data_IF_516159140889
#
_entry.id   IF_516159140889
#
_cell.length_a   1.000
_cell.length_b   1.000
_cell.length_c   1.000
_cell.angle_alpha   90.00
_cell.angle_beta   90.00
_cell.angle_gamma   90.00
#
_symmetry.space_group_name_H-M   'P 1'
#
loop_
_entity.id
_entity.type
_entity.pdbx_description
1 polymer ?
#
# COMPACT_ATOMS: atom_id res chain seq x y z
N UNK A 1 15.16 -19.29 13.88
CA UNK A 1 13.84 -18.18 14.15
C UNK A 1 13.41 -18.03 15.60
N UNK A 2 13.83 -16.97 16.22
CA UNK A 2 13.17 -17.03 17.70
C UNK A 2 11.60 -17.18 17.43
N UNK A 3 11.06 -17.58 18.84
CA UNK A 3 9.58 -17.68 19.04
C UNK A 3 9.08 -16.05 18.72
N UNK A 4 7.45 -15.90 18.91
CA UNK A 4 7.36 -14.86 18.49
C UNK A 4 6.95 -14.55 19.61
N UNK A 5 6.75 -14.46 20.83
CA UNK A 5 6.57 -14.00 22.36
C UNK A 5 8.25 -13.15 21.97
N UNK A 6 8.98 -14.23 22.14
CA UNK A 6 10.73 -13.75 22.25
C UNK A 6 11.07 -12.51 21.54
N UNK A 7 10.53 -11.85 20.07
CA UNK A 7 11.04 -11.58 19.04
C UNK A 7 9.94 -10.03 19.87
N UNK A 8 8.79 -10.47 20.34
CA UNK A 8 8.15 -9.40 20.83
C UNK A 8 8.57 -8.56 21.78
N UNK A 9 9.04 -9.76 22.44
CA UNK A 9 9.85 -9.34 24.11
C UNK A 9 11.09 -8.36 23.52
N UNK A 10 11.88 -8.79 22.36
CA UNK A 10 12.86 -8.28 21.91
C UNK A 10 12.64 -6.58 21.12
N UNK A 11 11.36 -6.72 20.92
CA UNK A 11 11.33 -5.38 20.27
C UNK A 11 10.67 -4.24 21.01
N UNK A 12 9.62 -4.54 21.71
CA UNK A 12 9.66 -3.92 23.17
C UNK A 12 10.68 -2.99 24.00
N UNK A 13 11.38 -4.24 24.58
CA UNK A 13 12.58 -3.86 25.33
C UNK A 13 13.52 -2.94 24.64
N UNK A 14 13.78 -3.51 23.59
CA UNK A 14 15.19 -2.82 22.86
C UNK A 14 15.33 -2.31 21.49
N UNK A 15 14.62 -3.12 20.67
CA UNK A 15 14.59 -1.96 19.41
C UNK A 15 13.51 -1.07 18.92
N UNK A 16 12.16 -0.91 20.22
CA UNK A 16 11.21 0.03 19.85
C UNK A 16 11.59 1.12 20.79
N UNK A 17 12.92 1.03 22.02
CA UNK A 17 13.02 2.56 22.43
C UNK A 17 14.57 3.17 21.38
N UNK A 18 15.33 1.98 21.09
CA UNK A 18 16.57 2.25 19.59
C UNK A 18 16.02 3.26 18.47
N UNK A 19 14.91 2.72 18.27
CA UNK A 19 13.98 3.48 16.92
C UNK A 19 13.37 4.58 17.23
N UNK A 20 13.21 5.10 18.15
CA UNK A 20 12.22 6.07 18.87
C UNK A 20 13.57 7.34 19.04
N UNK A 21 14.93 6.68 19.24
CA UNK A 21 16.03 7.23 19.13
C UNK A 21 16.79 7.41 18.08
N UNK A 22 16.73 6.60 17.47
CA UNK A 22 17.29 7.08 16.01
C UNK A 22 16.31 8.22 15.06
N UNK A 23 14.86 7.83 14.98
CA UNK A 23 13.51 9.17 14.13
C UNK A 23 14.28 10.23 15.15
N UNK A 24 14.64 10.51 16.04
CA UNK A 24 14.82 12.05 16.49
C UNK A 24 15.03 13.07 15.72
N UNK A 25 16.40 13.23 14.78
CA UNK A 25 17.03 13.85 13.97
C UNK A 25 15.75 14.45 12.68
N UNK A 26 14.85 13.51 12.32
CA UNK A 26 14.15 13.26 11.52
C UNK A 26 12.98 14.22 11.50
N UNK A 27 12.62 13.75 13.13
CA UNK A 27 11.32 14.81 13.33
C UNK A 27 11.80 16.44 13.57
N UNK A 28 12.66 16.51 13.34
CA UNK A 28 13.15 18.01 13.24
C UNK A 28 13.45 19.26 11.64
N UNK A 29 13.05 17.96 10.76
CA UNK A 29 13.42 18.30 9.20
C UNK A 29 12.12 19.16 8.68
N UNK A 30 11.98 20.03 7.77
CA UNK A 30 11.41 20.71 6.92
C UNK A 30 10.21 19.58 6.55
N UNK A 31 10.83 18.83 6.37
CA UNK A 31 9.90 17.44 5.28
C UNK A 31 8.69 16.78 6.19
N UNK A 32 9.34 16.25 7.69
CA UNK A 32 8.42 15.52 8.52
C UNK A 32 7.66 16.91 8.99
N UNK A 33 7.57 18.22 8.92
CA UNK A 33 6.98 18.95 9.43
C UNK A 33 5.13 19.52 8.94
N UNK A 34 6.14 19.41 7.54
CA UNK A 34 5.35 19.69 6.28
C UNK A 34 4.27 18.66 6.10
N UNK A 35 5.03 17.25 6.26
CA UNK A 35 3.87 16.22 6.33
C UNK A 35 2.93 16.33 7.27
N UNK A 36 3.46 16.23 8.56
CA UNK A 36 2.94 16.29 9.79
C UNK A 36 1.65 17.57 9.78
N UNK A 37 2.16 18.77 8.98
CA UNK A 37 0.78 19.48 8.80
C UNK A 37 -0.08 19.43 7.64
N UNK A 38 0.23 18.77 6.73
CA UNK A 38 -0.58 18.01 5.41
C UNK A 38 -1.55 16.82 6.34
N UNK A 39 -1.41 16.30 7.00
CA UNK A 39 -2.21 15.57 7.56
C UNK A 39 -2.78 15.85 8.62
N UNK A 40 -2.51 16.60 9.41
CA UNK A 40 -3.49 17.29 10.29
C UNK A 40 -4.89 18.23 9.93
N UNK A 41 -4.58 18.62 8.58
CA UNK A 41 -5.48 19.33 7.72
C UNK A 41 -5.89 18.06 6.47
N UNK A 42 -5.80 16.80 6.67
CA UNK A 42 -6.01 16.21 5.87
C UNK A 42 -7.52 15.75 6.04
N UNK A 43 -8.69 15.61 5.12
CA UNK A 43 -10.30 15.40 4.95
C UNK A 43 -9.97 14.33 3.75
N UNK A 44 -11.17 13.23 3.87
CA UNK A 44 -11.24 12.49 2.68
C UNK A 44 -12.17 12.90 1.65
N UNK A 45 -12.09 13.04 0.50
CA UNK A 45 -12.44 13.53 -0.78
C UNK A 45 -14.06 12.78 -0.66
N UNK A 46 -15.01 13.13 0.02
CA UNK A 46 -16.47 12.34 -0.37
C UNK A 46 -16.62 12.06 -1.45
N UNK A 47 -16.56 13.19 -2.45
CA UNK A 47 -17.11 13.13 -3.71
C UNK A 47 -16.54 12.11 -4.31
N UNK A 48 -15.53 11.43 -4.30
CA UNK A 48 -15.01 10.33 -5.07
C UNK A 48 -16.10 9.17 -4.70
N UNK A 49 -16.58 9.19 -3.61
CA UNK A 49 -17.45 7.97 -3.40
C UNK A 49 -18.81 7.96 -4.41
N UNK A 50 -19.27 9.12 -4.90
CA UNK A 50 -20.31 9.33 -5.69
C UNK A 50 -20.07 9.37 -7.61
N UNK A 51 -18.59 9.41 -7.70
CA UNK A 51 -18.36 9.98 -9.03
C UNK A 51 -18.90 8.62 -9.91
N UNK A 52 -18.93 8.30 -11.17
CA UNK A 52 -18.72 7.46 -12.24
C UNK A 52 -17.67 6.55 -12.53
N UNK A 53 -18.46 5.22 -11.98
CA UNK A 53 -17.22 3.78 -11.36
C UNK A 53 -16.27 3.72 -12.46
N UNK A 54 -16.87 3.94 -13.96
CA UNK A 54 -16.39 3.84 -15.16
C UNK A 54 -14.75 5.41 -15.27
N UNK A 55 -14.92 6.12 -15.05
CA UNK A 55 -13.96 7.20 -14.62
C UNK A 55 -13.60 7.54 -13.66
N UNK A 56 -13.82 7.59 -11.83
CA UNK A 56 -13.43 7.43 -11.16
C UNK A 56 -11.70 7.15 -10.97
N UNK A 57 -11.08 8.22 -10.22
CA UNK A 57 -10.17 7.78 -10.16
C UNK A 57 -9.56 6.88 -8.79
N UNK A 58 -8.10 6.05 -8.88
CA UNK A 58 -8.06 5.01 -8.27
C UNK A 58 -6.39 5.31 -8.19
N UNK A 59 -5.91 4.63 -7.31
CA UNK A 59 -4.49 4.48 -6.86
C UNK A 59 -3.86 3.06 -6.78
N UNK A 60 -4.21 2.09 -7.46
CA UNK A 60 -3.39 0.89 -7.06
C UNK A 60 -1.69 0.62 -6.66
N UNK A 61 -1.43 0.19 -4.91
CA UNK A 61 -0.35 0.83 -4.96
C UNK A 61 -0.14 -0.89 -4.21
N UNK A 62 1.34 -1.42 -4.10
CA UNK A 62 1.58 -2.45 -2.93
C UNK A 62 3.13 -1.82 -2.55
N UNK A 63 3.37 -2.59 -1.06
CA UNK A 63 4.62 -2.19 -0.43
C UNK A 63 5.43 -3.51 0.06
N UNK A 64 6.89 -3.19 -0.41
CA UNK A 64 7.80 -3.84 0.12
C UNK A 64 8.23 -3.71 1.35
N UNK A 65 7.96 -4.52 2.72
CA UNK A 65 8.24 -4.73 4.01
C UNK A 65 9.90 -5.73 4.03
N UNK A 66 10.35 -5.01 5.88
CA UNK A 66 11.25 -6.30 5.87
C UNK A 66 10.71 -7.61 6.40
N UNK A 67 9.16 -7.46 6.76
CA UNK A 67 8.90 -8.75 7.42
C UNK A 67 7.28 -8.66 7.59
N UNK A 68 6.60 -9.21 7.74
CA UNK A 68 4.89 -9.33 8.02
C UNK A 68 4.17 -8.50 8.82
N UNK A 69 4.72 -7.80 9.63
CA UNK A 69 4.37 -7.93 11.27
C UNK A 69 4.64 -5.96 11.71
N UNK A 70 3.95 -5.16 11.05
CA UNK A 70 4.10 -3.97 11.74
C UNK A 70 4.34 -3.55 13.30
N UNK A 71 3.46 -4.25 13.70
CA UNK A 71 3.38 -4.19 15.31
C UNK A 71 4.96 -4.76 16.07
N UNK A 72 5.63 -5.58 15.82
CA UNK A 72 6.67 -5.81 15.97
C UNK A 72 7.58 -5.43 15.35
N UNK A 73 7.69 -4.16 14.62
CA UNK A 73 8.55 -3.17 14.12
C UNK A 73 9.28 -3.51 12.73
N UNK A 74 8.58 -4.14 11.76
CA UNK A 74 8.75 -4.42 10.31
C UNK A 74 8.33 -2.96 9.83
N UNK A 75 9.43 -2.78 8.86
CA UNK A 75 9.20 -1.32 8.22
C UNK A 75 9.21 -1.43 6.90
N UNK A 76 8.84 -0.39 6.18
CA UNK A 76 8.26 -0.34 5.06
C UNK A 76 9.32 -0.39 3.81
N UNK A 77 10.26 -0.74 2.82
CA UNK A 77 11.11 -0.21 2.66
C UNK A 77 10.82 -0.02 0.57
N UNK A 78 9.99 -0.17 -0.12
CA UNK A 78 9.74 0.31 -1.25
C UNK A 78 7.92 0.63 -1.50
N UNK A 79 7.69 1.57 -2.31
CA UNK A 79 6.31 1.85 -2.32
C UNK A 79 6.16 2.00 -3.83
N UNK A 80 5.27 1.03 -4.21
CA UNK A 80 4.89 1.13 -5.60
C UNK A 80 3.54 1.44 -6.17
N UNK A 81 3.29 2.30 -7.06
CA UNK A 81 1.76 2.51 -7.18
C UNK A 81 1.48 3.24 -8.74
N UNK A 82 0.35 2.65 -9.27
CA UNK A 82 -0.27 3.01 -10.40
C UNK A 82 -1.55 3.28 -10.04
N UNK A 83 -1.83 4.83 -10.84
CA UNK A 83 -2.81 5.93 -11.07
C UNK A 83 -3.67 5.45 -12.47
N UNK A 84 -4.88 4.71 -12.18
CA UNK A 84 -6.22 4.37 -13.38
C UNK A 84 -7.28 5.32 -12.89
N UNK A 85 -7.86 5.32 -13.97
CA UNK A 85 -9.32 6.52 -14.48
C UNK A 85 -10.23 5.49 -14.91
N UNK A 86 -11.36 4.75 -13.50
CA UNK A 86 -12.24 3.46 -13.65
C UNK A 86 -11.47 2.75 -15.28
N UNK A 87 -12.07 2.27 -16.00
CA UNK A 87 -12.15 1.23 -16.82
C UNK A 87 -11.63 2.36 -18.36
N UNK A 88 -11.41 3.35 -18.08
CA UNK A 88 -10.78 4.35 -19.31
C UNK A 88 -9.25 3.82 -19.89
N UNK A 89 -8.69 3.15 -20.60
CA UNK A 89 -7.39 2.76 -20.93
C UNK A 89 -6.84 4.51 -21.25
N UNK A 90 -6.30 5.08 -20.03
CA UNK A 90 -5.62 6.21 -20.22
C UNK A 90 -4.17 5.29 -19.90
N UNK A 91 -3.13 6.22 -20.54
CA UNK A 91 -1.78 5.69 -19.65
C UNK A 91 -1.96 5.92 -18.21
N UNK A 92 -1.65 5.00 -18.03
CA UNK A 92 -1.27 4.96 -16.35
C UNK A 92 0.32 5.70 -15.94
N UNK A 93 -0.55 6.62 -14.77
CA UNK A 93 0.86 7.32 -14.13
C UNK A 93 1.42 6.13 -13.40
N UNK A 94 2.73 6.43 -13.10
CA UNK A 94 3.84 5.25 -12.13
C UNK A 94 4.31 6.30 -11.19
N UNK A 95 4.18 5.32 -9.81
CA UNK A 95 5.09 6.05 -8.69
C UNK A 95 5.77 5.12 -8.25
N UNK A 96 7.25 4.84 -8.00
CA UNK A 96 8.00 4.28 -6.92
C UNK A 96 9.23 4.52 -6.17
N UNK A 97 9.19 4.43 -4.97
CA UNK A 97 10.23 5.05 -4.20
C UNK A 97 10.74 4.33 -3.68
N UNK A 98 12.02 3.89 -3.42
CA UNK A 98 12.79 3.30 -2.26
C UNK A 98 13.00 4.19 -0.95
N UNK A 99 12.08 3.07 0.24
CA UNK A 99 12.46 3.83 1.70
C UNK A 99 13.71 3.40 2.19
N UNK A 100 14.74 4.16 3.05
CA UNK A 100 15.81 3.65 4.08
C UNK A 100 14.91 3.61 5.26
N UNK A 101 15.21 2.25 5.78
CA UNK A 101 14.34 1.78 6.93
C UNK A 101 15.76 1.99 8.16
N UNK A 102 14.91 2.41 9.67
CA UNK A 102 15.96 2.47 10.74
C UNK A 102 16.22 1.22 11.07
N UNK A 103 15.94 0.31 10.97
CA UNK A 103 16.32 -1.00 11.40
C UNK A 103 16.99 -1.61 10.18
N UNK A 104 17.63 -2.96 10.38
CA UNK A 104 19.03 -3.67 9.60
C UNK A 104 17.66 -4.17 8.71
N UNK A 105 17.87 -4.31 7.57
CA UNK A 105 16.61 -5.08 6.64
C UNK A 105 17.48 -6.59 6.61
N UNK A 106 16.92 -7.64 7.23
CA UNK A 106 17.13 -8.74 6.70
C UNK A 106 17.74 -9.87 5.24
N UNK A 107 18.44 -10.53 5.29
CA UNK A 107 18.98 -10.74 3.84
C UNK A 107 18.00 -11.25 2.87
N UNK A 108 17.03 -12.51 3.59
CA UNK A 108 16.15 -13.10 3.53
C UNK A 108 14.98 -11.69 2.14
N UNK A 109 15.22 -10.90 2.64
CA UNK A 109 14.25 -9.33 2.43
C UNK A 109 14.52 -9.37 0.92
N UNK A 110 16.15 -8.83 0.96
CA UNK A 110 16.97 -8.38 0.10
C UNK A 110 16.70 -9.43 -0.67
N UNK A 111 17.47 -10.43 -1.14
CA UNK A 111 17.24 -11.40 -2.12
C UNK A 111 15.91 -12.12 -2.40
N UNK A 112 14.69 -11.77 -1.52
CA UNK A 112 12.98 -12.01 -1.94
C UNK A 112 13.27 -10.63 -2.84
N UNK A 113 13.26 -9.56 -2.58
CA UNK A 113 13.07 -8.21 -3.46
C UNK A 113 14.00 -7.96 -4.69
N UNK A 114 14.84 -8.69 -4.35
CA UNK A 114 16.46 -8.29 -5.66
C UNK A 114 17.09 -6.93 -4.65
N UNK A 115 16.57 -6.59 -3.86
CA UNK A 115 17.13 -4.84 -3.56
C UNK A 115 18.42 -5.13 -3.27
N UNK A 116 19.18 -4.05 -3.10
CA UNK A 116 20.49 -3.78 -2.78
C UNK A 116 20.34 -3.23 -1.93
N UNK A 117 21.34 -3.21 -0.59
CA UNK A 117 21.72 -2.33 0.30
C UNK A 117 22.05 -1.31 -0.14
N UNK A 118 22.65 -0.60 -0.84
CA UNK A 118 22.95 0.58 -2.02
C UNK A 118 21.72 1.27 -2.39
N UNK A 119 20.46 0.71 -2.97
CA UNK A 119 19.29 0.63 -3.31
C UNK A 119 18.73 1.37 -1.75
N UNK A 120 18.52 1.07 -1.18
CA UNK A 120 18.24 1.10 0.65
C UNK A 120 18.36 2.15 1.49
N UNK A 121 19.89 2.69 0.89
CA UNK A 121 21.06 3.77 1.35
C UNK A 121 20.48 4.87 0.80
N UNK A 122 20.27 5.14 -0.01
CA UNK A 122 19.89 5.46 -1.48
C UNK A 122 18.57 6.19 -1.59
N UNK A 123 17.43 5.37 -0.34
CA UNK A 123 16.06 5.47 -0.39
C UNK A 123 15.62 6.85 0.48
N UNK A 124 14.37 7.28 0.01
CA UNK A 124 14.15 8.04 1.01
C UNK A 124 13.81 7.94 2.46
N UNK A 125 13.21 8.61 3.30
CA UNK A 125 13.13 8.71 4.87
C UNK A 125 11.39 8.35 3.80
N UNK A 126 10.75 7.39 5.53
CA UNK A 126 9.29 7.20 5.56
C UNK A 126 8.64 8.36 5.08
N UNK A 127 8.96 9.69 6.01
CA UNK A 127 8.44 10.83 5.84
C UNK A 127 7.93 11.09 4.18
N UNK A 128 9.48 11.52 3.85
CA UNK A 128 9.77 12.52 2.32
C UNK A 128 8.47 11.00 1.54
N UNK A 129 9.06 9.65 1.38
CA UNK A 129 8.30 8.46 0.45
C UNK A 129 6.78 9.00 0.62
N UNK A 130 6.22 8.90 2.16
CA UNK A 130 4.98 8.69 1.68
C UNK A 130 3.90 10.21 1.96
N UNK A 131 4.82 11.41 1.63
CA UNK A 131 4.19 12.59 1.32
C UNK A 131 4.48 12.43 -0.38
N UNK A 132 5.85 11.65 -1.05
CA UNK A 132 5.14 12.20 -2.03
C UNK A 132 4.21 11.19 -2.76
N UNK A 133 3.92 9.67 -2.23
CA UNK A 133 3.02 8.88 -2.06
C UNK A 133 1.63 9.93 -2.11
N UNK A 134 1.43 10.28 -1.14
CA UNK A 134 -0.32 11.06 -0.94
C UNK A 134 -0.34 12.21 -1.72
N UNK A 135 1.01 13.15 -2.21
CA UNK A 135 0.69 13.30 -3.72
C UNK A 135 0.43 13.37 -4.85
N UNK A 136 0.96 12.17 -4.63
CA UNK A 136 1.04 10.70 -5.84
C UNK A 136 -0.82 10.57 -6.25
N UNK A 137 -0.96 10.00 -5.26
CA UNK A 137 -2.66 9.57 -4.72
C UNK A 137 -3.92 10.48 -4.08
N UNK A 138 -3.31 12.23 -4.71
CA UNK A 138 -4.54 12.83 -4.33
C UNK A 138 -5.47 12.58 -5.44
N UNK A 139 -6.37 12.97 -4.69
CA UNK A 139 -8.13 13.17 -5.14
C UNK A 139 -7.91 11.35 -5.86
N UNK A 140 -7.91 9.86 -5.25
CA UNK A 140 -8.15 9.12 -5.46
C UNK A 140 -8.37 8.14 -4.55
N UNK A 141 -9.22 6.84 -4.75
CA UNK A 141 -9.46 6.06 -3.79
C UNK A 141 -7.78 5.41 -3.57
N UNK A 142 -7.81 4.95 -2.75
CA UNK A 142 -6.36 3.86 -2.52
C UNK A 142 -6.86 2.11 -3.02
N UNK A 143 -6.19 1.48 -3.33
CA UNK A 143 -6.44 -0.03 -3.97
C UNK A 143 -5.21 -0.87 -3.86
N UNK A 144 -5.14 -1.86 -3.00
CA UNK A 144 -4.16 -2.93 -2.61
C UNK A 144 -5.04 -4.75 -2.44
N UNK A 145 -3.61 -5.73 -2.38
CA UNK A 145 -4.12 -6.61 -2.93
C UNK A 145 -3.31 -7.75 -1.94
N UNK A 146 -4.13 -8.05 -0.62
CA UNK A 146 -5.02 -7.78 0.15
C UNK A 146 -4.62 -5.96 0.88
N UNK A 147 -5.51 -5.26 0.82
CA UNK A 147 -5.45 -3.85 1.00
C UNK A 147 -5.03 -3.89 2.71
N UNK A 148 -5.87 -4.72 3.46
CA UNK A 148 -5.48 -4.56 4.81
C UNK A 148 -4.50 -5.06 5.08
N UNK A 149 -3.55 -5.91 4.42
CA UNK A 149 -1.59 -5.61 5.10
C UNK A 149 -0.99 -4.27 4.75
N UNK A 150 -1.45 -3.47 3.43
CA UNK A 150 -0.73 -2.50 2.84
C UNK A 150 -1.13 -1.24 4.28
N UNK A 151 -2.80 -1.00 4.26
CA UNK A 151 -3.06 -0.43 5.17
C UNK A 151 -2.80 -0.58 6.54
N UNK A 152 -2.26 -1.51 7.25
CA UNK A 152 -2.41 -1.97 8.56
C UNK A 152 -0.28 -1.38 8.72
N UNK A 153 0.33 -1.60 7.11
CA UNK A 153 1.53 -1.03 7.28
C UNK A 153 1.44 0.74 7.35
N UNK A 154 0.81 1.54 6.78
CA UNK A 154 0.56 2.90 6.60
C UNK A 154 0.59 3.33 7.96
N UNK A 155 -0.79 3.07 8.62
CA UNK A 155 -0.99 3.27 9.66
C UNK A 155 0.01 2.94 10.93
N UNK A 156 0.10 2.18 10.91
CA UNK A 156 1.43 1.61 11.83
C UNK A 156 2.59 2.64 12.08
N UNK A 157 3.32 2.67 10.94
CA UNK A 157 4.36 3.83 10.40
C UNK A 157 4.08 4.94 10.96
N UNK A 158 2.78 5.52 10.82
CA UNK A 158 2.10 6.99 10.75
C UNK A 158 2.21 6.90 12.54
N UNK A 159 1.98 6.07 13.14
CA UNK A 159 1.61 5.78 14.56
C UNK A 159 3.22 5.79 15.08
N UNK A 160 4.25 5.30 14.47
CA UNK A 160 5.30 5.22 14.99
C UNK A 160 6.39 6.66 15.10
N UNK A 161 5.84 6.95 13.65
CA UNK A 161 6.62 8.64 13.28
C UNK A 161 5.81 9.49 13.72
N UNK A 162 4.52 9.48 15.22
CA UNK A 162 4.18 10.52 15.61
C UNK A 162 3.74 11.41 14.39
N UNK A 163 2.92 10.98 13.85
CA UNK A 163 2.38 11.92 13.03
C UNK A 163 0.48 11.27 12.88
N UNK A 164 -0.17 12.45 12.72
CA UNK A 164 -1.58 11.99 12.62
C UNK A 164 -2.56 10.34 11.57
N UNK A 165 -2.42 9.33 12.16
CA UNK A 165 -3.44 8.53 11.38
C UNK A 165 -4.58 8.83 10.52
N UNK A 166 -3.98 9.77 9.49
CA UNK A 166 -4.99 9.96 8.21
C UNK A 166 -4.83 9.17 7.02
N UNK A 167 -5.63 8.33 6.55
CA UNK A 167 -5.39 7.95 5.49
C UNK A 167 -6.64 8.26 4.22
N UNK A 168 -6.53 7.94 3.00
CA UNK A 168 -7.77 8.51 2.22
C UNK A 168 -8.60 7.30 2.40
N UNK A 169 -9.52 7.03 1.25
CA UNK A 169 -10.68 6.15 1.38
C UNK A 169 -9.66 4.63 0.68
N UNK A 170 -10.07 3.80 1.13
CA UNK A 170 -9.04 2.36 0.42
C UNK A 170 -10.14 1.17 0.25
N UNK A 171 -9.86 0.99 -0.54
CA UNK A 171 -10.85 -0.72 -1.38
C UNK A 171 -9.94 -1.99 -0.94
N UNK A 172 -10.24 -3.12 -0.69
CA UNK A 172 -9.55 -4.56 -0.95
C UNK A 172 -9.81 -4.99 -2.33
N UNK A 173 -8.57 -5.26 -3.22
CA UNK A 173 -9.21 -5.25 -4.72
C UNK A 173 -9.22 -7.10 -4.26
N UNK A 174 -9.06 -7.93 -2.99
CA UNK A 174 -8.75 -9.40 -2.92
C UNK A 174 -10.24 -9.68 -2.67
N UNK A 175 -10.93 -8.97 -1.81
CA UNK A 175 -12.71 -8.83 -1.49
C UNK A 175 -13.50 -9.22 -2.75
N UNK A 176 -12.59 -7.82 -3.57
CA UNK A 176 -13.96 -8.07 -4.99
C UNK A 176 -13.54 -9.30 -5.70
N UNK A 177 -12.35 -10.26 -6.00
CA UNK A 177 -12.10 -11.56 -6.47
C UNK A 177 -13.32 -12.63 -5.47
N UNK A 178 -12.79 -12.45 -4.53
CA UNK A 178 -13.91 -13.66 -3.61
C UNK A 178 -15.41 -13.69 -3.78
N UNK A 179 -15.58 -12.60 -4.10
CA UNK A 179 -17.11 -12.11 -4.33
C UNK A 179 -17.05 -12.56 -5.86
N UNK A 180 -16.90 -12.06 -7.04
CA UNK A 180 -16.95 -12.18 -8.49
C UNK A 180 -16.27 -13.94 -9.04
N UNK A 181 -15.39 -14.36 -8.11
CA UNK A 181 -14.77 -15.35 -8.61
C UNK A 181 -14.94 -16.74 -7.20
N UNK A 182 -16.01 -17.02 -6.84
CA UNK A 182 -15.78 -17.62 -5.01
C UNK A 182 -15.38 -19.31 -5.32
N UNK A 183 -15.41 -19.39 -6.57
CA UNK A 183 -14.34 -20.94 -6.83
C UNK A 183 -12.91 -20.70 -7.39
N UNK A 184 -12.61 -19.70 -7.41
CA UNK A 184 -11.15 -19.36 -7.39
C UNK A 184 -9.82 -19.20 -6.72
N UNK A 185 -8.93 -19.49 -6.30
CA UNK A 185 -7.80 -19.15 -5.74
C UNK A 185 -7.40 -17.83 -5.86
N UNK A 186 -7.81 -16.85 -4.31
CA UNK A 186 -7.18 -15.81 -4.04
C UNK A 186 -5.83 -15.10 -3.99
N UNK A 187 -4.82 -16.14 -4.48
CA UNK A 187 -3.51 -15.84 -4.05
C UNK A 187 -3.32 -14.74 -5.02
N UNK A 188 -3.07 -13.71 -5.60
CA UNK A 188 -2.42 -12.92 -6.56
C UNK A 188 -2.25 -13.31 -8.14
N UNK A 189 -0.63 -14.48 -7.81
CA UNK A 189 -0.18 -15.36 -8.61
C UNK A 189 -1.47 -16.03 -9.75
N UNK A 190 -2.23 -16.64 -8.58
CA UNK A 190 -3.63 -17.28 -9.06
C UNK A 190 -4.28 -16.53 -9.72
N UNK A 191 -4.82 -15.59 -9.29
CA UNK A 191 -5.94 -15.24 -10.45
C UNK A 191 -4.94 -14.42 -11.58
N UNK A 192 -4.08 -13.71 -11.49
CA UNK A 192 -3.33 -13.04 -12.62
C UNK A 192 -2.86 -14.04 -13.43
N UNK A 193 -3.08 -15.04 -13.41
CA UNK A 193 -2.57 -16.17 -14.30
C UNK A 193 -3.76 -16.89 -14.68
N UNK A 194 -4.90 -16.81 -14.18
CA UNK A 194 -6.48 -17.01 -14.54
C UNK A 194 -7.25 -15.86 -15.64
N UNK A 195 -6.58 -15.01 -15.60
CA UNK A 195 -7.80 -14.04 -15.94
C UNK A 195 -6.10 -13.35 -17.06
N UNK A 196 -5.74 -13.74 -17.31
CA UNK A 196 -4.73 -13.95 -18.71
C UNK A 196 -3.57 -12.69 -18.04
N UNK A 197 -3.49 -12.55 -17.04
CA UNK A 197 -2.78 -10.59 -17.30
C UNK A 197 -0.96 -11.06 -16.86
N UNK A 198 -0.23 -9.90 -17.54
CA UNK A 198 0.63 -10.69 -17.85
C UNK A 198 1.41 -10.61 -16.24
N UNK A 199 2.48 -11.52 -16.33
CA UNK A 199 2.91 -11.47 -15.19
C UNK A 199 4.61 -10.84 -15.97
N UNK A 200 4.41 -10.23 -13.99
CA UNK A 200 6.10 -9.10 -13.96
C UNK A 200 6.91 -10.34 -12.79
N UNK A 201 8.25 -9.35 -12.76
CA UNK A 201 8.97 -10.12 -11.72
C UNK A 201 8.03 -9.75 -10.50
N UNK A 202 7.83 -11.06 -9.37
CA UNK A 202 7.01 -10.81 -8.28
C UNK A 202 8.29 -10.08 -7.01
N UNK A 203 7.63 -9.63 -6.22
CA UNK A 203 8.77 -8.82 -5.03
C UNK A 203 9.24 -7.72 -5.37
N UNK A 204 8.69 -6.86 -6.11
CA UNK A 204 8.93 -5.34 -6.95
C UNK A 204 7.46 -5.02 -6.85
N UNK A 205 7.44 -3.49 -5.66
CA UNK A 205 6.17 -3.05 -5.36
C UNK A 205 5.86 -2.49 -6.62
N UNK A 206 6.63 -1.99 -7.52
CA UNK A 206 6.03 -1.50 -9.08
C UNK A 206 5.16 -2.34 -9.90
N UNK A 207 5.97 -3.72 -10.23
CA UNK A 207 5.50 -4.52 -10.76
C UNK A 207 3.88 -5.20 -9.77
N UNK A 208 3.85 -5.61 -9.00
CA UNK A 208 3.02 -5.86 -7.87
C UNK A 208 1.56 -5.13 -8.11
N UNK A 209 2.23 -3.54 -8.14
CA UNK A 209 0.83 -2.53 -8.63
C UNK A 209 0.91 -2.67 -9.48
N UNK A 210 1.83 -2.89 -10.74
CA UNK A 210 1.20 -2.96 -12.24
C UNK A 210 0.13 -4.26 -12.67
N UNK A 211 0.39 -5.74 -12.05
CA UNK A 211 -0.45 -6.20 -12.39
C UNK A 211 -1.81 -6.02 -11.60
N UNK A 212 -1.15 -5.64 -10.20
CA UNK A 212 -2.86 -5.73 -9.54
C UNK A 212 -3.83 -4.77 -10.29
N UNK A 213 -3.27 -3.32 -10.96
CA UNK A 213 -4.24 -2.44 -11.59
C UNK A 213 -5.01 -3.15 -12.90
N UNK A 214 -4.22 -4.07 -13.84
CA UNK A 214 -4.63 -4.51 -14.95
C UNK A 214 -5.91 -5.54 -14.26
N UNK A 215 -5.22 -6.24 -13.22
CA UNK A 215 -6.44 -7.04 -12.21
C UNK A 215 -7.79 -6.32 -11.94
N UNK A 216 -7.62 -4.84 -11.43
CA UNK A 216 -8.23 -4.39 -10.82
C UNK A 216 -9.21 -3.29 -11.43
N UNK A 217 -9.01 -3.10 -13.10
CA UNK A 217 -9.81 -3.12 -14.44
C UNK A 217 -10.61 -4.40 -14.82
N UNK A 218 -10.52 -5.08 -14.79
CA UNK A 218 -11.12 -6.56 -14.92
C UNK A 218 -12.15 -6.64 -14.27
N UNK A 219 -11.98 -6.38 -12.75
CA UNK A 219 -12.83 -6.39 -11.70
C UNK A 219 -13.89 -5.48 -11.50
N UNK A 220 -13.39 -4.14 -11.89
CA UNK A 220 -13.83 -3.06 -12.19
C UNK A 220 -14.92 -3.27 -13.27
N UNK A 221 -14.81 -3.68 -14.56
CA UNK A 221 -15.93 -4.14 -15.71
C UNK A 221 -16.53 -5.18 -15.16
N UNK A 222 -16.27 -5.89 -14.12
CA UNK A 222 -17.16 -6.78 -13.91
C UNK A 222 -18.24 -6.45 -12.71
N UNK A 223 -17.74 -5.40 -12.07
CA UNK A 223 -18.47 -4.76 -11.03
C UNK A 223 -19.58 -3.83 -11.57
N UNK A 224 -19.07 -3.31 -12.40
CA UNK A 224 -20.16 -2.47 -13.34
C UNK A 224 -20.81 -3.28 -14.16
N UNK A 225 -20.90 -4.21 -15.12
CA UNK A 225 -21.22 -5.23 -15.52
C UNK A 225 -22.93 -5.97 -14.26
N UNK A 226 -22.63 -5.97 -13.14
CA UNK A 226 -23.43 -6.33 -12.13
C UNK A 226 -24.28 -5.07 -11.63
N UNK A 227 -24.64 -4.30 -12.60
CA UNK A 227 -24.84 -2.59 -11.93
C UNK A 227 -24.35 -2.00 -10.84
N UNK A 228 -23.15 -2.11 -10.18
CA UNK A 228 -22.23 -1.42 -9.51
C UNK A 228 -21.93 0.04 -10.22
N UNK A 229 -22.14 1.32 -9.77
CA UNK A 229 -22.36 2.60 -11.07
C UNK A 229 -21.23 3.55 -9.93
N UNK A 230 -20.92 3.55 -8.37
CA UNK A 230 -19.91 4.29 -7.90
C UNK A 230 -19.15 3.66 -7.27
N UNK A 231 -17.97 4.76 -6.56
CA UNK A 231 -16.88 4.05 -5.89
C UNK A 231 -17.83 3.16 -4.80
N UNK A 232 -18.50 4.63 -3.63
CA UNK A 232 -19.47 4.29 -2.54
C UNK A 232 -20.10 2.87 -2.38
N UNK A 233 -21.13 2.88 -3.80
CA UNK A 233 -21.26 1.11 -3.75
C UNK A 233 -19.76 -0.24 -3.94
N UNK A 234 -19.14 0.63 -4.75
CA UNK A 234 -18.10 -0.76 -4.68
C UNK A 234 -17.26 -1.13 -3.41
N UNK A 235 -16.68 0.08 -2.84
CA UNK A 235 -16.83 -0.55 -1.56
C UNK A 235 -17.49 -1.08 -0.60
N UNK A 236 -18.64 -0.87 -0.33
CA UNK A 236 -19.81 -1.83 0.11
C UNK A 236 -19.80 -3.30 -0.26
N UNK A 237 -19.91 -2.93 -1.55
CA UNK A 237 -19.77 -4.92 -2.37
C UNK A 237 -18.66 -5.55 -2.02
N UNK A 238 -17.26 -4.86 -1.86
CA UNK A 238 -16.39 -5.57 -1.53
C UNK A 238 -16.08 -5.61 0.30
N UNK A 239 -17.18 -5.07 0.84
CA UNK A 239 -16.99 -5.35 2.14
C UNK A 239 -18.23 -6.48 2.97
N UNK A 240 -18.80 -6.59 2.07
CA UNK A 240 -20.34 -7.67 2.22
C UNK A 240 -19.52 -8.96 2.82
N UNK A 241 -19.54 -9.80 3.59
CA UNK A 241 -19.60 -10.47 3.76
C UNK A 241 -20.14 -11.74 2.92
N UNK A 242 -19.16 -12.87 2.72
CA UNK A 242 -19.18 -13.74 1.85
C UNK A 242 -19.92 -14.79 2.43
#
# INVERSE_FOLDING_TARGET
MLPIDLEILKYILFEKPLYAYKIRPYLRTADYTELKIRLEHFERNKDLLNMDLSTAPFTIFDLETTGLLPEVGHEIISIGAIRIHGTQHIQYERFHQHIYPIRPVPNRTLELTGMSREDLRNGHSFCDAYYNFLKFSKDSILVAYPAAFDMNFLQTMLKRWKLPVKTPHSLDAQSLVKHLYPNKKFQLDNIITELGICKLDRHHALNDATMTAELFQKLLQDCINLGIKTPGELIQYAQKKS
#
